data_IF_766718957779
#
_entry.id   IF_766718957779
#
_cell.length_a   1.000
_cell.length_b   1.000
_cell.length_c   1.000
_cell.angle_alpha   90.00
_cell.angle_beta   90.00
_cell.angle_gamma   90.00
#
_symmetry.space_group_name_H-M   'P 1'
#
loop_
_entity.id
_entity.type
_entity.pdbx_description
1 polymer ?
#
# COMPACT_ATOMS: atom_id res chain seq x y z
N UNK A 1 0.04 2.21 -6.20
CA UNK A 1 0.03 1.27 -7.43
C UNK A 1 0.15 1.73 -8.85
N UNK A 2 -1.06 2.30 -9.20
CA UNK A 2 -0.71 3.33 -10.31
C UNK A 2 0.24 4.11 -10.92
N UNK A 3 0.44 5.14 -9.83
CA UNK A 3 1.96 5.87 -9.95
C UNK A 3 3.47 4.99 -10.34
N UNK A 4 3.39 3.82 -9.50
CA UNK A 4 4.61 2.83 -9.83
C UNK A 4 4.50 2.42 -11.16
N UNK A 5 3.58 1.67 -11.54
CA UNK A 5 3.55 0.89 -12.96
C UNK A 5 3.75 2.12 -13.69
N UNK A 6 3.23 3.34 -13.96
CA UNK A 6 3.46 4.27 -14.38
C UNK A 6 5.00 5.11 -14.67
N UNK A 7 4.98 5.50 -13.53
CA UNK A 7 6.74 5.51 -13.00
C UNK A 7 7.81 4.57 -13.60
N UNK A 8 7.49 3.23 -13.91
CA UNK A 8 8.04 2.24 -14.33
C UNK A 8 8.21 1.72 -15.67
N UNK A 9 6.97 2.09 -16.29
CA UNK A 9 6.53 1.84 -17.81
C UNK A 9 7.27 3.16 -18.90
N UNK A 10 7.20 4.55 -18.04
CA UNK A 10 6.74 6.01 -19.05
C UNK A 10 7.54 6.76 -18.19
N UNK A 11 9.03 6.55 -17.49
CA UNK A 11 9.47 7.11 -16.77
C UNK A 11 9.74 8.90 -17.42
N UNK A 12 9.81 9.15 -18.83
CA UNK A 12 10.28 10.26 -19.26
C UNK A 12 8.99 10.92 -19.41
N UNK A 13 7.95 10.73 -19.19
CA UNK A 13 6.89 11.41 -19.51
C UNK A 13 6.45 11.73 -18.14
N UNK A 14 6.16 10.62 -17.38
CA UNK A 14 6.31 10.71 -15.47
C UNK A 14 7.47 12.01 -14.84
N UNK A 15 8.30 12.08 -15.00
CA UNK A 15 9.36 13.38 -15.04
C UNK A 15 8.61 14.69 -15.28
N UNK A 16 7.58 14.96 -16.50
CA UNK A 16 6.83 15.85 -16.63
C UNK A 16 6.20 16.55 -16.03
N UNK A 17 5.27 15.31 -15.93
CA UNK A 17 3.52 14.97 -15.26
C UNK A 17 3.62 15.56 -13.51
N UNK A 18 4.16 16.49 -13.39
CA UNK A 18 3.99 16.36 -11.73
C UNK A 18 3.36 16.19 -10.62
N UNK A 19 3.69 16.11 -9.40
CA UNK A 19 2.45 15.71 -8.07
C UNK A 19 1.11 15.36 -8.36
N UNK A 20 0.27 16.19 -9.30
CA UNK A 20 -1.07 16.19 -9.35
C UNK A 20 -2.37 14.99 -9.40
N UNK A 21 -1.02 14.75 -10.38
CA UNK A 21 -2.46 13.13 -10.45
C UNK A 21 -2.45 12.03 -9.08
N UNK A 22 -1.11 12.32 -8.39
CA UNK A 22 -1.33 11.62 -7.09
C UNK A 22 -2.23 12.24 -6.33
N UNK A 23 -2.22 13.82 -6.23
CA UNK A 23 -3.37 14.34 -5.29
C UNK A 23 -4.51 13.63 -5.87
N UNK A 24 -5.21 14.34 -6.93
CA UNK A 24 -6.47 14.15 -7.52
C UNK A 24 -6.93 12.24 -7.00
N UNK A 25 -6.47 11.73 -7.47
CA UNK A 25 -6.55 9.78 -7.44
C UNK A 25 -6.63 9.61 -5.50
N UNK A 26 -5.92 10.41 -4.66
CA UNK A 26 -5.99 10.03 -3.60
C UNK A 26 -7.31 10.90 -3.36
N UNK A 27 -7.59 11.86 -3.53
CA UNK A 27 -9.03 12.68 -3.66
C UNK A 27 -10.07 11.78 -3.66
N UNK A 28 -10.64 11.67 -4.91
CA UNK A 28 -11.35 10.60 -5.91
C UNK A 28 -11.78 9.39 -4.45
N UNK A 29 -10.53 8.77 -4.09
CA UNK A 29 -10.43 7.73 -3.31
C UNK A 29 -10.57 7.98 -2.05
N UNK A 30 -10.38 9.13 -1.38
CA UNK A 30 -11.01 9.45 0.32
C UNK A 30 -12.73 10.28 -0.07
N UNK A 31 -12.95 10.47 -0.87
CA UNK A 31 -14.12 10.92 -1.16
C UNK A 31 -15.42 9.62 -1.26
N UNK A 32 -14.88 8.76 -2.38
CA UNK A 32 -15.74 7.32 -2.39
C UNK A 32 -15.78 6.46 -0.76
N UNK A 33 -14.72 6.85 -0.12
CA UNK A 33 -14.82 5.91 1.40
C UNK A 33 -15.91 6.75 2.20
N UNK A 34 -15.47 7.76 2.11
CA UNK A 34 -16.46 8.67 2.86
C UNK A 34 -17.86 8.55 2.67
N UNK A 35 -18.12 8.09 1.37
CA UNK A 35 -19.28 8.14 0.63
C UNK A 35 -20.22 6.97 1.12
N UNK A 36 -19.25 5.73 0.92
CA UNK A 36 -19.67 4.41 1.47
C UNK A 36 -19.51 4.07 2.94
N UNK A 37 -18.84 5.01 3.53
CA UNK A 37 -18.74 5.10 5.44
C UNK A 37 -20.51 5.57 5.63
N UNK A 38 -20.68 7.05 4.87
CA UNK A 38 -21.88 7.41 5.38
C UNK A 38 -22.94 6.49 5.53
N UNK A 39 -23.08 6.00 3.86
CA UNK A 39 -24.05 4.72 3.50
C UNK A 39 -24.11 3.72 4.39
N UNK A 40 -23.55 3.12 5.11
CA UNK A 40 -22.77 2.25 5.98
C UNK A 40 -23.38 1.96 7.28
N UNK A 41 -23.02 3.90 7.81
CA UNK A 41 -23.33 3.98 8.74
C UNK A 41 -25.24 4.54 8.84
N UNK A 42 -25.89 4.69 7.99
CA UNK A 42 -26.88 4.95 7.69
C UNK A 42 -28.23 3.65 7.60
N UNK A 43 -27.59 2.73 7.02
CA UNK A 43 -28.08 1.27 6.99
C UNK A 43 -28.13 0.93 8.49
N UNK A 44 -27.22 0.47 8.61
CA UNK A 44 -26.65 0.21 10.17
C UNK A 44 -27.89 0.85 11.45
N UNK A 45 -28.22 2.43 11.08
CA UNK A 45 -28.88 2.91 12.11
C UNK A 45 -30.76 2.44 11.02
N UNK A 46 -30.46 2.03 10.55
CA UNK A 46 -32.20 1.68 10.10
C UNK A 46 -32.55 0.42 10.33
N UNK A 47 -31.26 -0.20 11.58
CA UNK A 47 -32.06 -1.76 11.90
C UNK A 47 -32.17 -1.30 13.59
N UNK A 48 -33.61 -1.27 13.71
CA UNK A 48 -34.12 -0.85 14.89
C UNK A 48 -34.42 -2.24 15.59
N UNK A 49 -34.32 -3.67 15.29
CA UNK A 49 -34.20 -5.05 16.15
C UNK A 49 -33.31 -5.59 16.62
N UNK A 50 -31.91 -5.06 15.98
CA UNK A 50 -31.15 -6.57 16.20
C UNK A 50 -29.65 -5.32 16.97
N UNK A 51 -29.50 -3.88 16.20
CA UNK A 51 -28.14 -3.15 16.92
C UNK A 51 -28.97 -2.06 17.08
N UNK A 52 -29.82 -1.41 17.39
CA UNK A 52 -30.26 0.00 17.70
C UNK A 52 -29.98 0.95 18.40
N UNK A 53 -28.37 0.56 18.57
CA UNK A 53 -27.54 1.76 18.88
C UNK A 53 -26.65 1.90 17.79
N UNK A 54 -25.88 3.61 17.83
CA UNK A 54 -24.75 3.63 17.01
C UNK A 54 -23.46 2.67 17.79
N UNK A 55 -22.92 1.54 17.00
CA UNK A 55 -22.02 1.40 17.00
C UNK A 55 -20.74 1.88 16.61
N UNK A 56 -19.31 1.76 17.42
CA UNK A 56 -18.39 2.47 16.42
C UNK A 56 -17.60 2.18 16.09
N UNK A 57 -17.92 0.36 15.72
CA UNK A 57 -17.33 -0.47 14.95
C UNK A 57 -18.94 -0.83 14.13
N UNK A 58 -18.80 -0.70 12.82
CA UNK A 58 -19.82 -0.87 11.62
C UNK A 58 -19.01 -2.34 11.12
N UNK A 59 -18.89 -3.24 11.76
CA UNK A 59 -18.50 -4.59 11.37
C UNK A 59 -19.64 -5.72 11.09
N UNK A 60 -20.32 -5.55 12.37
CA UNK A 60 -21.70 -6.40 12.88
C UNK A 60 -22.42 -6.23 11.19
N UNK A 61 -23.00 -6.95 10.67
CA UNK A 61 -23.54 -7.63 10.03
C UNK A 61 -25.17 -7.85 10.36
N UNK A 62 -26.07 -6.51 10.23
CA UNK A 62 -27.67 -6.51 9.96
C UNK A 62 -28.13 -7.40 8.58
N UNK A 63 -29.81 -7.41 8.98
CA UNK A 63 -30.37 -7.55 7.56
C UNK A 63 -30.18 -6.57 6.47
N UNK A 64 -30.17 -5.07 7.00
CA UNK A 64 -29.68 -4.69 5.66
C UNK A 64 -28.23 -4.13 5.37
N UNK A 65 -27.63 -4.19 5.96
CA UNK A 65 -26.00 -3.96 5.87
C UNK A 65 -24.64 -5.35 4.94
N UNK A 66 -25.56 -6.06 5.55
CA UNK A 66 -25.00 -7.72 5.18
C UNK A 66 -24.58 -8.16 3.48
N UNK A 67 -25.41 -7.63 2.92
CA UNK A 67 -25.22 -7.75 1.43
C UNK A 67 -24.03 -6.32 0.63
N UNK A 68 -24.11 -5.37 1.12
CA UNK A 68 -23.30 -4.55 0.64
C UNK A 68 -21.62 -4.62 1.22
N UNK A 69 -21.74 -5.04 2.41
CA UNK A 69 -20.67 -5.46 3.38
C UNK A 69 -19.65 -6.40 2.69
N UNK A 70 -20.61 -7.88 2.02
CA UNK A 70 -20.19 -9.06 1.54
C UNK A 70 -19.50 -8.43 0.07
N UNK A 71 -20.37 -7.65 -0.82
CA UNK A 71 -19.57 -7.19 -2.13
C UNK A 71 -18.29 -6.51 -1.82
N UNK A 72 -18.40 -5.28 -0.60
CA UNK A 72 -17.05 -5.12 -0.24
C UNK A 72 -15.78 -5.57 -0.13
N UNK A 73 -16.50 -6.81 1.09
CA UNK A 73 -15.08 -7.75 1.25
C UNK A 73 -14.55 -8.27 0.03
N UNK A 74 -15.37 -9.33 -1.22
CA UNK A 74 -14.77 -9.88 -2.41
C UNK A 74 -14.23 -8.21 -3.22
N UNK A 75 -14.50 -7.44 -2.95
CA UNK A 75 -14.24 -6.20 -4.28
C UNK A 75 -12.48 -5.92 -3.45
N UNK A 76 -12.54 -5.57 -2.34
CA UNK A 76 -11.17 -5.72 -1.36
C UNK A 76 -10.30 -6.58 -1.53
N UNK A 77 -10.77 -8.18 -1.68
CA UNK A 77 -9.88 -9.31 -1.54
C UNK A 77 -9.49 -9.27 -3.16
N UNK A 78 -10.28 -9.03 -4.28
CA UNK A 78 -10.31 -9.28 -5.88
C UNK A 78 -8.76 -7.52 -5.70
N UNK A 79 -9.24 -6.55 -5.06
CA UNK A 79 -8.05 -5.55 -5.14
C UNK A 79 -7.01 -5.99 -4.68
N UNK A 80 -6.78 -6.23 -3.88
CA UNK A 80 -5.68 -6.78 -2.95
C UNK A 80 -4.88 -7.76 -3.89
N UNK A 81 -5.61 -8.89 -4.29
CA UNK A 81 -5.26 -9.80 -5.46
C UNK A 81 -4.43 -8.96 -6.47
N UNK A 82 -5.30 -8.26 -7.26
CA UNK A 82 -4.45 -7.36 -8.63
C UNK A 82 -3.34 -6.60 -8.18
N UNK A 83 -3.26 -5.87 -6.58
CA UNK A 83 -2.15 -5.44 -6.32
C UNK A 83 -0.96 -6.00 -6.05
N UNK A 84 -0.80 -6.92 -5.16
CA UNK A 84 -0.10 -8.27 -4.91
C UNK A 84 0.48 -8.30 -6.41
N UNK A 85 -0.02 -8.70 -7.37
CA UNK A 85 -0.08 -9.12 -9.08
C UNK A 85 0.66 -8.39 -9.26
N UNK A 86 0.34 -6.87 -9.53
CA UNK A 86 1.06 -5.89 -10.38
C UNK A 86 2.52 -5.57 -10.06
N UNK A 87 2.69 -5.46 -8.06
CA UNK A 87 3.68 -5.04 -7.90
C UNK A 87 5.09 -6.18 -7.66
N UNK A 88 4.42 -7.78 -7.79
CA UNK A 88 5.12 -8.66 -8.42
C UNK A 88 5.96 -8.41 -9.50
N UNK A 89 4.78 -8.09 -10.25
CA UNK A 89 5.26 -7.64 -11.76
C UNK A 89 6.18 -6.91 -12.44
N UNK A 90 6.21 -5.54 -11.19
CA UNK A 90 6.87 -4.38 -11.60
C UNK A 90 8.08 -4.33 -10.72
N UNK A 91 8.51 -5.84 -10.08
CA UNK A 91 9.58 -5.88 -9.65
C UNK A 91 10.58 -6.86 -10.73
N UNK A 92 9.83 -7.83 -11.09
CA UNK A 92 10.51 -8.13 -12.47
C UNK A 92 10.81 -7.42 -13.38
N UNK A 93 10.02 -6.94 -13.90
CA UNK A 93 10.06 -5.58 -14.91
C UNK A 93 11.62 -4.88 -14.49
N UNK A 94 11.35 -4.31 -13.47
CA UNK A 94 12.13 -3.11 -12.64
C UNK A 94 13.65 -4.08 -12.94
N UNK A 95 13.91 -5.73 -12.49
CA UNK A 95 14.80 -5.99 -12.63
C UNK A 95 15.48 -6.26 -14.40
N UNK A 96 14.60 -6.63 -15.45
CA UNK A 96 14.99 -6.96 -16.21
C UNK A 96 15.09 -5.79 -17.11
N UNK A 97 14.43 -4.47 -16.34
CA UNK A 97 15.05 -3.21 -16.97
C UNK A 97 16.58 -2.91 -16.95
N UNK A 98 16.73 -3.16 -15.43
CA UNK A 98 18.47 -2.84 -15.11
C UNK A 98 19.39 -3.34 -15.57
N UNK A 99 19.11 -4.77 -15.60
CA UNK A 99 20.07 -5.54 -16.47
C UNK A 99 20.34 -5.47 -18.04
N UNK A 100 19.06 -5.09 -18.63
CA UNK A 100 19.55 -4.47 -19.71
C UNK A 100 20.20 -3.07 -20.14
N UNK A 101 20.01 -2.03 -18.99
CA UNK A 101 20.47 -0.61 -19.11
C UNK A 101 22.11 -1.08 -18.81
N UNK A 102 22.68 -2.14 -17.57
CA UNK A 102 23.67 -2.13 -17.47
C UNK A 102 24.62 -3.02 -18.49
N UNK A 103 24.33 -3.45 -19.65
CA UNK A 103 25.30 -3.56 -20.92
C UNK A 103 24.52 -2.81 -22.48
N UNK A 104 24.26 -1.78 -21.95
CA UNK A 104 23.62 -1.11 -23.09
C UNK A 104 24.51 0.46 -23.09
N UNK A 105 24.49 0.89 -24.70
CA UNK A 105 25.50 2.46 -25.06
C UNK A 105 24.49 3.52 -25.02
N UNK A 106 23.20 3.03 -24.56
CA UNK A 106 22.57 4.10 -24.49
C UNK A 106 21.99 4.41 -22.90
N UNK A 107 23.37 4.62 -21.87
CA UNK A 107 23.21 4.86 -20.53
C UNK A 107 22.25 6.01 -20.43
N UNK A 108 21.06 5.93 -19.73
CA UNK A 108 20.44 7.37 -18.90
C UNK A 108 20.65 7.51 -17.85
N UNK A 109 20.97 8.61 -16.95
CA UNK A 109 21.19 8.76 -15.82
C UNK A 109 20.33 8.80 -14.85
N UNK A 110 18.98 9.73 -15.01
CA UNK A 110 17.60 9.65 -15.13
C UNK A 110 17.38 8.50 -14.96
N UNK A 111 16.68 7.64 -15.87
CA UNK A 111 16.63 6.75 -15.70
C UNK A 111 16.93 5.30 -14.86
N UNK A 112 17.93 5.51 -14.70
CA UNK A 112 18.79 4.52 -13.40
C UNK A 112 18.24 5.43 -12.04
N UNK A 113 18.30 6.44 -11.95
CA UNK A 113 18.22 6.78 -10.47
C UNK A 113 16.66 6.70 -10.22
N UNK A 114 15.63 7.14 -11.40
CA UNK A 114 14.19 6.45 -11.48
C UNK A 114 13.90 5.12 -10.89
N UNK A 115 14.83 4.36 -11.85
CA UNK A 115 14.76 2.57 -11.75
C UNK A 115 15.11 2.25 -10.04
N UNK A 116 16.11 2.51 -9.72
CA UNK A 116 16.99 2.63 -8.47
C UNK A 116 15.98 3.18 -6.84
N UNK A 117 15.07 4.22 -7.35
CA UNK A 117 14.09 4.87 -6.04
C UNK A 117 13.18 4.02 -6.33
N UNK A 118 12.56 3.69 -7.46
CA UNK A 118 11.39 2.65 -7.45
C UNK A 118 11.57 1.03 -6.97
N UNK A 119 12.62 0.78 -7.36
CA UNK A 119 13.90 -0.68 -6.44
C UNK A 119 13.21 -0.49 -5.19
N UNK A 120 13.83 0.34 -4.67
CA UNK A 120 13.66 0.67 -3.35
C UNK A 120 12.86 0.63 -2.44
N UNK A 121 11.92 1.60 -3.02
CA UNK A 121 10.51 1.81 -2.74
C UNK A 121 9.68 0.23 -2.67
N UNK A 122 9.73 -0.58 -3.74
CA UNK A 122 9.03 -1.71 -3.86
C UNK A 122 9.75 -2.79 -2.58
N UNK A 123 11.13 -2.69 -2.77
CA UNK A 123 11.34 -3.35 -1.58
C UNK A 123 11.06 -3.52 -0.02
N UNK A 124 10.42 -2.06 0.42
CA UNK A 124 9.38 -1.77 1.65
C UNK A 124 7.86 -2.31 1.08
N UNK A 125 7.37 -2.00 -0.37
CA UNK A 125 5.76 -1.60 -0.03
C UNK A 125 5.29 -3.60 -0.03
N UNK A 126 6.29 -4.17 -1.62
CA UNK A 126 5.70 -5.49 -1.06
C UNK A 126 5.89 -6.35 0.04
N UNK A 127 6.39 -6.49 0.85
CA UNK A 127 6.50 -6.96 2.47
C UNK A 127 4.91 -6.91 2.89
N UNK A 128 5.03 -5.46 2.76
CA UNK A 128 3.89 -5.01 3.71
C UNK A 128 2.27 -5.54 2.77
N UNK A 129 2.14 -4.98 1.18
CA UNK A 129 1.27 -5.08 0.70
C UNK A 129 0.65 -6.66 1.07
N UNK A 130 2.24 -7.64 0.70
CA UNK A 130 1.74 -9.00 1.01
C UNK A 130 2.03 -9.52 2.86
N UNK A 131 1.65 -9.23 3.45
CA UNK A 131 1.80 -8.82 4.97
C UNK A 131 0.13 -8.34 4.88
N UNK A 132 -0.18 -7.62 4.48
CA UNK A 132 -1.59 -7.11 5.17
C UNK A 132 -2.23 -8.36 4.13
N UNK A 133 -2.38 -8.50 2.69
CA UNK A 133 -3.01 -9.95 2.28
C UNK A 133 -2.94 -11.08 2.87
N UNK A 134 -2.34 -11.21 3.80
CA UNK A 134 -2.07 -12.61 4.62
C UNK A 134 -3.05 -12.65 5.68
N UNK A 135 -2.41 -11.47 6.38
CA UNK A 135 -3.41 -10.88 7.59
C UNK A 135 -5.27 -10.50 7.13
N UNK A 136 -5.56 -10.35 6.28
CA UNK A 136 -6.93 -9.72 6.33
C UNK A 136 -6.99 -11.08 5.46
N UNK A 137 -6.51 -11.73 4.72
CA UNK A 137 -6.93 -13.32 4.35
C UNK A 137 -7.14 -14.55 5.41
N UNK A 138 -6.87 -13.93 6.71
CA UNK A 138 -7.17 -14.24 7.81
C UNK A 138 -8.38 -13.98 8.18
N UNK A 139 -8.61 -12.74 8.51
CA UNK A 139 -9.80 -12.22 9.08
C UNK A 139 -10.96 -12.33 8.29
N UNK A 140 -11.04 -12.71 6.90
CA UNK A 140 -11.80 -12.74 5.90
C UNK A 140 -12.50 -14.60 6.15
N UNK A 141 -11.28 -15.09 6.54
CA UNK A 141 -11.63 -16.94 7.27
C UNK A 141 -12.34 -17.07 8.78
N UNK A 142 -11.63 -15.81 9.37
CA UNK A 142 -12.15 -16.05 10.49
C UNK A 142 -14.30 -15.58 10.96
N UNK A 143 -14.08 -14.07 10.02
CA UNK A 143 -15.06 -13.93 9.92
C UNK A 143 -16.23 -14.46 9.14
N UNK A 144 -16.02 -15.54 8.46
CA UNK A 144 -16.77 -16.65 7.72
C UNK A 144 -17.42 -17.16 8.58
N UNK A 145 -16.32 -18.17 9.57
CA UNK A 145 -16.06 -19.52 10.85
C UNK A 145 -17.29 -18.46 11.23
N UNK A 146 -17.06 -17.54 11.85
CA UNK A 146 -17.90 -16.90 12.97
C UNK A 146 -19.65 -16.62 12.31
N UNK A 147 -19.62 -16.44 11.29
CA UNK A 147 -20.62 -16.24 10.46
C UNK A 147 -21.59 -18.03 10.63
N UNK A 148 -20.95 -18.73 10.03
CA UNK A 148 -21.30 -20.15 10.23
C UNK A 148 -21.91 -20.82 11.76
N UNK A 149 -21.34 -20.66 12.48
CA UNK A 149 -21.92 -20.54 13.78
C UNK A 149 -22.57 -19.44 14.52
N UNK A 150 -23.25 -18.63 13.93
CA UNK A 150 -24.02 -17.82 14.03
C UNK A 150 -25.24 -18.51 15.01
N UNK A 151 -25.93 -19.46 14.48
CA UNK A 151 -26.51 -19.97 14.86
C UNK A 151 -26.57 -20.70 16.51
N UNK A 152 -25.50 -20.99 16.48
CA UNK A 152 -24.80 -22.00 17.38
C UNK A 152 -24.56 -21.23 18.68
N UNK A 153 -24.16 -19.53 19.11
CA UNK A 153 -23.76 -19.11 19.68
C UNK A 153 -24.54 -17.95 20.12
N UNK A 154 -24.43 -17.85 21.30
CA UNK A 154 -25.31 -16.15 21.88
C UNK A 154 -24.38 -14.80 21.75
N UNK A 155 -25.40 -14.10 21.13
CA UNK A 155 -24.76 -12.86 20.79
C UNK A 155 -23.54 -12.18 21.53
N UNK A 156 -23.58 -12.26 22.47
CA UNK A 156 -22.43 -11.87 23.50
C UNK A 156 -20.97 -12.26 23.22
N UNK A 157 -21.42 -13.63 22.79
CA UNK A 157 -19.85 -14.55 22.35
C UNK A 157 -19.42 -14.28 20.68
N UNK A 158 -20.48 -13.99 20.62
CA UNK A 158 -20.62 -13.55 18.66
C UNK A 158 -19.88 -12.08 18.73
N UNK A 159 -20.28 -11.81 19.41
CA UNK A 159 -19.35 -10.41 19.41
C UNK A 159 -18.07 -10.09 19.89
N UNK A 160 -18.26 -10.77 20.97
CA UNK A 160 -16.43 -10.60 21.45
C UNK A 160 -15.89 -11.10 20.34
N UNK A 161 -16.17 -12.14 19.53
CA UNK A 161 -15.24 -13.08 18.99
C UNK A 161 -14.84 -12.21 17.71
N UNK A 162 -15.82 -11.49 16.96
CA UNK A 162 -16.08 -10.37 16.27
C UNK A 162 -14.67 -9.26 16.22
N UNK A 163 -15.12 -8.44 17.81
CA UNK A 163 -14.14 -7.75 18.34
C UNK A 163 -12.51 -8.15 18.24
N UNK A 164 -12.42 -9.18 18.57
CA UNK A 164 -11.05 -9.96 18.65
C UNK A 164 -10.48 -9.86 17.51
N UNK A 165 -11.24 -10.47 16.44
CA UNK A 165 -10.51 -10.45 15.26
C UNK A 165 -10.46 -8.88 14.31
N UNK A 166 -11.10 -8.38 14.69
CA UNK A 166 -11.41 -7.19 14.20
C UNK A 166 -10.05 -5.89 14.98
N UNK A 167 -9.91 -6.34 16.22
CA UNK A 167 -8.80 -5.70 17.27
C UNK A 167 -7.26 -6.47 16.34
N UNK A 168 -7.21 -7.80 16.16
CA UNK A 168 -6.02 -8.27 15.40
C UNK A 168 -5.68 -7.78 13.99
N UNK A 169 -6.80 -7.11 13.24
CA UNK A 169 -6.48 -6.74 11.96
C UNK A 169 -6.00 -5.01 12.15
N UNK A 170 -6.29 -4.80 13.74
CA UNK A 170 -6.15 -3.19 13.76
C UNK A 170 -4.48 -2.96 14.29
N UNK A 171 -4.27 -4.05 15.13
CA UNK A 171 -2.76 -3.73 15.79
C UNK A 171 -2.07 -4.62 14.07
N UNK A 172 -2.06 -5.27 13.34
CA UNK A 172 -1.44 -5.37 12.58
C UNK A 172 -1.55 -3.84 11.70
N UNK A 173 -2.41 -3.30 11.63
CA UNK A 173 -2.61 -2.14 11.01
C UNK A 173 -1.37 -1.08 11.19
N UNK A 174 -1.51 -1.07 12.58
CA UNK A 174 -0.73 -0.41 13.64
C UNK A 174 0.93 -0.78 13.61
N UNK A 175 1.06 -1.69 13.56
CA UNK A 175 2.70 -2.44 13.74
C UNK A 175 3.46 -2.05 11.85
N UNK A 176 2.37 -2.46 10.82
CA UNK A 176 2.43 -1.94 9.95
C UNK A 176 3.02 -0.37 9.43
N UNK A 177 2.26 0.63 10.49
CA UNK A 177 2.57 2.10 10.04
C UNK A 177 3.81 2.40 11.27
N UNK A 178 4.31 1.91 11.78
CA UNK A 178 5.36 1.67 12.98
C UNK A 178 6.63 1.22 11.72
N UNK A 179 6.54 0.02 11.32
CA UNK A 179 7.42 -0.39 10.42
C UNK A 179 7.62 1.00 9.50
N UNK A 180 6.54 0.73 8.87
CA UNK A 180 7.05 2.03 7.04
C UNK A 180 7.41 3.12 8.07
N UNK A 181 7.37 4.19 9.06
CA UNK A 181 8.03 5.17 9.58
C UNK A 181 9.46 4.52 9.93
N UNK A 182 9.53 4.09 10.94
CA UNK A 182 11.15 3.51 10.88
C UNK A 182 11.96 3.12 9.71
N UNK A 183 11.35 2.51 8.85
CA UNK A 183 12.17 2.11 7.17
C UNK A 183 12.68 3.64 6.71
N UNK A 184 11.01 4.53 6.45
CA UNK A 184 11.32 6.00 6.06
C UNK A 184 12.39 6.83 6.57
N UNK A 185 12.59 6.54 7.82
CA UNK A 185 13.80 7.19 8.98
C UNK A 185 14.63 6.51 8.80
N UNK A 186 14.68 5.09 8.86
CA UNK A 186 16.23 4.69 8.47
C UNK A 186 16.86 5.13 6.62
N UNK A 187 16.09 5.43 6.01
CA UNK A 187 16.45 5.60 4.53
C UNK A 187 17.25 7.04 4.69
N UNK A 188 16.65 8.32 5.54
CA UNK A 188 16.28 9.10 5.78
C UNK A 188 18.12 9.27 6.24
N UNK A 189 18.56 8.15 7.38
CA UNK A 189 19.10 8.73 8.26
C UNK A 189 20.88 7.59 7.32
N UNK A 190 20.20 6.99 6.74
CA UNK A 190 20.96 6.27 5.66
C UNK A 190 22.10 7.55 4.45
N UNK A 191 20.95 7.75 3.58
CA UNK A 191 21.21 9.19 2.71
C UNK A 191 22.14 10.38 3.14
N UNK A 192 21.54 10.64 4.78
CA UNK A 192 22.51 11.90 5.44
C UNK A 192 23.44 11.38 5.38
N UNK A 193 24.52 10.31 6.13
CA UNK A 193 25.30 9.84 6.49
C UNK A 193 26.13 9.74 5.02
N UNK A 194 26.00 8.97 3.95
CA UNK A 194 26.08 8.73 2.57
C UNK A 194 26.60 10.39 2.29
N UNK A 195 25.48 11.76 2.54
CA UNK A 195 26.14 12.85 2.03
C UNK A 195 26.88 13.71 2.66
N UNK A 196 26.99 13.07 3.50
CA UNK A 196 28.41 13.58 4.96
C UNK A 196 29.78 13.04 5.07
N UNK A 197 29.48 11.94 4.36
CA UNK A 197 30.69 10.98 3.49
C UNK A 197 31.94 12.08 2.66
N UNK A 198 32.74 12.61 3.37
CA UNK A 198 33.55 13.97 2.51
C UNK A 198 34.36 13.24 1.56
N UNK A 199 34.86 12.40 2.04
CA UNK A 199 35.70 11.52 0.65
C UNK A 199 35.37 11.43 -0.37
N UNK A 200 34.25 10.49 -0.51
CA UNK A 200 33.20 10.38 -1.74
C UNK A 200 32.57 11.51 -2.24
N UNK A 201 32.24 12.44 -1.20
CA UNK A 201 32.02 13.77 -2.58
C UNK A 201 33.33 14.29 -3.16
N UNK A 202 34.56 14.59 -2.07
CA UNK A 202 36.00 14.81 -2.90
C UNK A 202 36.27 13.81 -3.95
N UNK A 203 36.40 12.26 -4.06
CA UNK A 203 36.37 11.51 -5.31
C UNK A 203 35.81 12.62 -6.78
N UNK A 204 34.13 11.89 -5.49
CA UNK A 204 33.27 12.68 -6.78
C UNK A 204 33.47 13.86 -7.98
N UNK A 205 34.23 15.04 -6.91
CA UNK A 205 34.00 15.83 -7.53
C UNK A 205 35.38 16.09 -8.35
N UNK A 206 36.33 15.36 -8.01
CA UNK A 206 37.40 15.30 -8.72
C UNK A 206 37.31 14.39 -9.95
N UNK A 207 36.22 13.31 -10.13
CA UNK A 207 35.94 12.59 -11.85
C UNK A 207 34.77 13.53 -12.10
N UNK A 208 34.63 14.65 -11.88
CA UNK A 208 33.29 15.13 -12.37
C UNK A 208 34.48 16.29 -13.14
N UNK A 209 35.67 16.58 -12.59
CA UNK A 209 36.21 17.90 -13.03
C UNK A 209 37.29 17.22 -14.44
N UNK A 210 37.47 15.40 -13.81
CA UNK A 210 38.53 15.04 -15.34
C UNK A 210 37.63 15.10 -16.55
N UNK A 211 36.23 14.83 -16.23
CA UNK A 211 34.97 14.46 -17.08
C UNK A 211 35.29 15.91 -18.19
N UNK A 212 35.48 16.77 -17.18
CA UNK A 212 35.21 18.16 -17.62
C UNK A 212 36.11 18.41 -18.22
N UNK A 213 37.29 18.04 -17.77
CA UNK A 213 38.50 18.77 -18.60
C UNK A 213 38.92 17.64 -20.02
N UNK A 214 38.35 16.05 -20.02
CA UNK A 214 38.22 14.99 -21.28
C UNK A 214 37.41 16.01 -22.26
N UNK A 215 36.28 16.99 -22.01
CA UNK A 215 35.08 17.09 -22.86
C UNK A 215 35.45 18.69 -23.13
N UNK A 216 36.61 19.18 -22.65
CA UNK A 216 37.21 20.47 -23.48
C UNK A 216 38.39 20.11 -24.70
#
# INVERSE_FOLDING_TARGET
MIERARATLLAEKYEKEGRLLGIYMSLAVWLISIIYYIYISLAALADTEEFGQPKGLIYITSKYNALPMFYMTIFTLILMIVTTLCDWRIIILNRKIKNLTKNSAKYSLSQNFQLNENTLSMRLILPLDLSYALFYSFYIVFAIILRAYKSSMPLTQYILFYNVDDTFLFVHTAITLIVYISFVNYIKRYRSRLAKNKLAQEEAKLHFKQLQEIWK
#
